data_IF_040005274074
#
_entry.id   IF_040005274074
#
_cell.length_a   1.000
_cell.length_b   1.000
_cell.length_c   1.000
_cell.angle_alpha   90.00
_cell.angle_beta   90.00
_cell.angle_gamma   90.00
#
_symmetry.space_group_name_H-M   'P 1'
#
loop_
_entity.id
_entity.type
_entity.pdbx_description
1 polymer ?
#
# COMPACT_ATOMS: atom_id res chain seq x y z
N UNK A 1 20.30 -28.27 -28.36
CA UNK A 1 20.67 -28.18 -29.63
C UNK A 1 19.15 -27.20 -29.77
N UNK A 2 18.94 -26.33 -28.66
CA UNK A 2 17.53 -25.20 -29.20
C UNK A 2 17.85 -23.98 -28.28
N UNK A 3 19.06 -23.03 -28.74
CA UNK A 3 19.08 -21.60 -28.09
C UNK A 3 19.95 -21.11 -29.63
N UNK A 4 19.51 -21.32 -30.62
CA UNK A 4 20.27 -20.64 -31.73
C UNK A 4 19.13 -19.92 -32.37
N UNK A 5 18.02 -19.53 -31.87
CA UNK A 5 16.66 -18.58 -32.39
C UNK A 5 16.59 -17.69 -31.85
N UNK A 6 17.83 -17.29 -30.72
CA UNK A 6 17.38 -16.12 -29.87
C UNK A 6 18.17 -14.83 -30.16
N UNK A 7 18.85 -14.97 -31.21
CA UNK A 7 19.75 -13.78 -32.22
C UNK A 7 19.05 -13.42 -33.20
N UNK A 8 18.57 -14.25 -33.95
CA UNK A 8 17.88 -13.68 -35.18
C UNK A 8 16.55 -12.71 -34.88
N UNK A 9 16.31 -13.36 -33.87
CA UNK A 9 15.25 -11.86 -33.49
C UNK A 9 15.26 -10.62 -33.18
N UNK A 10 16.98 -10.69 -32.03
CA UNK A 10 17.54 -9.47 -31.66
C UNK A 10 17.67 -8.53 -32.85
N UNK A 11 18.41 -9.06 -34.22
CA UNK A 11 18.51 -8.78 -35.13
C UNK A 11 17.62 -7.77 -36.06
N UNK A 12 16.16 -8.83 -36.14
CA UNK A 12 15.23 -8.59 -36.90
C UNK A 12 14.37 -6.69 -36.14
N UNK A 13 14.63 -7.04 -34.88
CA UNK A 13 14.03 -6.05 -33.83
C UNK A 13 14.66 -4.45 -33.94
N UNK A 14 16.66 -4.48 -33.93
CA UNK A 14 17.38 -3.60 -34.24
C UNK A 14 17.10 -2.86 -35.47
N UNK A 15 16.76 -3.68 -36.86
CA UNK A 15 16.89 -2.96 -38.11
C UNK A 15 14.62 -2.21 -38.07
N UNK A 16 13.95 -2.82 -37.37
CA UNK A 16 13.05 -2.32 -37.39
C UNK A 16 12.84 -1.24 -36.24
N UNK A 17 13.74 -0.88 -35.52
CA UNK A 17 13.63 0.05 -34.63
C UNK A 17 14.67 1.24 -35.29
N UNK A 18 15.55 0.74 -36.49
CA UNK A 18 16.01 2.23 -36.95
C UNK A 18 15.18 2.48 -38.45
N UNK A 19 14.50 1.85 -38.69
CA UNK A 19 13.07 1.99 -39.89
C UNK A 19 12.21 3.04 -39.49
N UNK A 20 12.05 3.07 -37.77
CA UNK A 20 10.82 3.70 -36.99
C UNK A 20 11.95 5.47 -36.49
N UNK A 21 13.12 5.28 -36.91
CA UNK A 21 13.37 6.57 -35.95
C UNK A 21 13.47 7.55 -37.58
N UNK A 22 13.70 7.19 -38.71
CA UNK A 22 13.75 8.25 -39.48
C UNK A 22 12.35 8.70 -39.64
N UNK A 23 11.38 7.97 -39.66
CA UNK A 23 10.03 8.58 -39.90
C UNK A 23 9.57 9.56 -38.83
N UNK A 24 9.98 9.19 -37.69
CA UNK A 24 9.45 10.35 -36.32
C UNK A 24 10.49 12.09 -36.64
N UNK A 25 11.40 11.66 -37.97
CA UNK A 25 12.04 13.41 -38.03
C UNK A 25 10.62 13.76 -39.10
N UNK A 26 10.61 12.92 -39.64
CA UNK A 26 9.36 13.78 -40.74
C UNK A 26 8.33 14.06 -40.24
N UNK A 27 7.57 13.08 -39.41
CA UNK A 27 6.47 14.14 -38.35
C UNK A 27 7.08 15.55 -37.82
N UNK A 28 7.99 15.22 -36.94
CA UNK A 28 8.17 16.51 -36.27
C UNK A 28 8.31 17.81 -37.04
N UNK A 29 8.62 17.60 -38.37
CA UNK A 29 9.05 18.81 -39.35
C UNK A 29 7.72 19.23 -39.93
N UNK A 30 6.84 18.30 -39.35
CA UNK A 30 4.89 19.02 -39.50
C UNK A 30 4.58 19.85 -38.24
N UNK A 31 5.47 20.54 -37.85
CA UNK A 31 4.97 21.62 -36.90
C UNK A 31 4.30 22.53 -37.80
N UNK A 32 3.76 23.51 -37.77
CA UNK A 32 3.87 24.76 -38.15
C UNK A 32 3.05 25.36 -38.81
N UNK A 33 1.49 24.56 -39.14
CA UNK A 33 0.32 25.25 -40.16
C UNK A 33 -1.09 24.87 -40.17
N UNK A 34 -1.31 24.58 -39.04
CA UNK A 34 -3.28 25.29 -38.72
C UNK A 34 -3.27 25.16 -37.60
N UNK A 35 -3.54 26.48 -37.22
CA UNK A 35 -5.01 27.43 -37.08
C UNK A 35 -5.71 26.27 -36.16
N UNK A 36 -5.99 27.08 -34.63
CA UNK A 36 -6.79 27.82 -34.11
C UNK A 36 -8.28 27.19 -33.83
N UNK A 37 -8.64 26.90 -32.74
CA UNK A 37 -10.26 26.48 -32.11
C UNK A 37 -10.02 24.57 -32.40
N UNK A 38 -9.54 24.59 -31.21
CA UNK A 38 -9.99 23.67 -30.31
C UNK A 38 -9.85 23.74 -28.84
N UNK A 39 -11.16 24.88 -28.54
CA UNK A 39 -11.45 24.63 -27.19
C UNK A 39 -10.40 24.89 -25.66
N UNK A 40 -9.89 25.82 -24.99
CA UNK A 40 -9.23 26.22 -24.29
C UNK A 40 -10.02 25.59 -22.97
N UNK A 41 -11.49 25.39 -22.75
CA UNK A 41 -11.90 25.27 -21.43
C UNK A 41 -11.90 23.76 -21.00
N UNK A 42 -11.49 22.42 -21.95
CA UNK A 42 -11.56 21.30 -21.40
C UNK A 42 -10.10 20.65 -20.79
N UNK A 43 -9.04 21.79 -21.57
CA UNK A 43 -8.40 21.41 -20.55
C UNK A 43 -7.75 22.29 -18.85
N UNK A 44 -8.98 22.64 -18.84
CA UNK A 44 -8.52 24.08 -18.10
C UNK A 44 -9.49 22.92 -16.93
N UNK A 45 -11.12 22.31 -17.10
CA UNK A 45 -11.42 21.49 -16.26
C UNK A 45 -10.48 20.18 -15.86
N UNK A 46 -9.88 19.78 -16.80
CA UNK A 46 -8.80 18.53 -16.83
C UNK A 46 -7.87 18.77 -15.12
N UNK A 47 -7.36 20.12 -15.53
CA UNK A 47 -6.34 21.05 -14.31
C UNK A 47 -7.51 21.05 -13.31
N UNK A 48 -8.42 21.20 -13.12
CA UNK A 48 -9.00 21.36 -11.73
C UNK A 48 -9.93 19.95 -11.31
N UNK A 49 -9.72 19.52 -12.21
CA UNK A 49 -10.57 17.92 -11.31
C UNK A 49 -9.17 17.14 -10.63
N UNK A 50 -7.79 17.33 -11.41
CA UNK A 50 -6.60 16.95 -10.67
C UNK A 50 -6.44 17.32 -9.43
N UNK A 51 -6.82 18.57 -9.45
CA UNK A 51 -6.35 19.67 -8.67
C UNK A 51 -7.90 19.42 -7.06
N UNK A 52 -9.06 19.01 -7.98
CA UNK A 52 -9.79 18.85 -6.99
C UNK A 52 -10.58 17.62 -6.66
N UNK A 53 -9.09 16.70 -6.35
CA UNK A 53 -8.84 15.42 -5.80
C UNK A 53 -8.92 15.50 -4.64
N UNK A 54 -9.67 15.88 -3.54
CA UNK A 54 -8.94 15.74 -2.03
C UNK A 54 -8.49 14.41 -1.98
N UNK A 55 -7.10 14.39 -1.40
CA UNK A 55 -6.88 12.62 -0.66
C UNK A 55 -8.06 12.84 0.29
N UNK A 56 -9.04 12.50 -0.17
CA UNK A 56 -10.22 11.71 0.78
C UNK A 56 -9.62 10.49 2.10
N UNK A 57 -9.00 10.80 1.82
CA UNK A 57 -7.96 10.04 2.96
C UNK A 57 -8.25 10.51 4.20
N UNK A 58 -9.18 10.07 4.99
CA UNK A 58 -8.95 10.52 6.66
C UNK A 58 -6.96 9.74 7.22
N UNK A 59 -6.77 10.89 8.03
CA UNK A 59 -5.35 9.96 8.65
C UNK A 59 -5.63 9.06 9.40
N UNK A 60 -5.28 7.61 8.86
CA UNK A 60 -5.56 6.49 9.70
C UNK A 60 -4.28 6.68 10.60
N UNK A 61 -4.62 6.66 12.08
CA UNK A 61 -3.52 6.75 12.64
C UNK A 61 -2.92 5.05 12.83
N UNK A 62 -1.58 4.77 12.75
CA UNK A 62 -1.07 3.34 13.15
C UNK A 62 -0.13 3.65 14.65
N UNK A 63 0.00 2.52 14.84
CA UNK A 63 0.83 1.99 15.52
C UNK A 63 1.58 0.57 15.61
N UNK A 64 2.69 0.76 15.61
CA UNK A 64 3.91 -0.01 15.60
C UNK A 64 4.44 -0.59 16.76
N UNK A 65 4.36 -1.97 17.80
CA UNK A 65 4.88 -2.14 18.83
C UNK A 65 5.68 -3.60 19.34
N UNK A 66 7.07 -3.71 18.98
CA UNK A 66 7.36 -4.94 19.49
C UNK A 66 7.38 -5.02 21.41
N UNK A 67 6.76 -5.98 21.51
CA UNK A 67 5.78 -5.37 23.24
C UNK A 67 6.81 -6.53 23.76
N UNK A 68 7.31 -7.77 23.15
CA UNK A 68 8.42 -8.70 23.83
C UNK A 68 7.38 -9.69 24.95
N UNK A 69 6.53 -10.71 24.86
CA UNK A 69 6.14 -11.26 25.68
C UNK A 69 4.60 -10.44 26.07
N UNK A 70 3.74 -11.03 25.24
CA UNK A 70 2.23 -10.41 25.83
C UNK A 70 1.50 -11.83 27.25
N UNK A 71 2.40 -12.46 27.56
CA UNK A 71 1.96 -13.54 27.94
C UNK A 71 1.54 -12.80 29.02
N UNK A 72 2.10 -12.28 29.90
CA UNK A 72 2.17 -11.42 30.87
C UNK A 72 0.69 -10.50 31.26
N UNK A 73 0.23 -10.68 32.01
CA UNK A 73 -1.09 -9.54 32.15
C UNK A 73 -0.60 -8.20 32.22
N UNK A 74 0.10 -7.77 33.16
CA UNK A 74 1.13 -6.58 33.50
C UNK A 74 1.45 -6.25 31.92
N UNK A 75 1.71 -6.66 31.09
CA UNK A 75 2.26 -6.46 29.37
C UNK A 75 1.22 -5.90 29.05
N UNK A 76 -0.18 -6.94 29.07
CA UNK A 76 -1.15 -6.37 28.60
C UNK A 76 -2.06 -5.28 28.91
N UNK A 77 -2.06 -5.08 30.15
CA UNK A 77 -2.54 -3.70 30.83
C UNK A 77 -1.62 -2.35 29.76
N UNK A 78 -0.48 -2.72 30.06
CA UNK A 78 0.69 -1.45 29.30
C UNK A 78 0.14 -1.53 28.00
N UNK A 79 -0.59 -2.38 27.28
CA UNK A 79 -0.65 -2.44 25.88
C UNK A 79 -1.99 -1.75 25.61
N UNK A 80 -3.19 -2.25 26.68
CA UNK A 80 -4.23 -1.83 26.55
C UNK A 80 -4.26 -0.40 26.81
N UNK A 81 -3.45 0.34 27.69
CA UNK A 81 -3.58 2.03 28.19
C UNK A 81 -3.08 2.41 26.90
N UNK A 82 -1.88 2.27 26.29
CA UNK A 82 -0.94 2.66 25.65
C UNK A 82 -1.98 3.28 23.89
N UNK A 83 -2.79 1.83 23.59
CA UNK A 83 -3.85 1.81 22.76
C UNK A 83 -4.67 2.91 23.09
N UNK A 84 -5.39 3.02 23.92
CA UNK A 84 -6.33 3.81 24.58
C UNK A 84 -5.71 5.35 24.69
N UNK A 85 -4.58 5.62 24.67
CA UNK A 85 -3.87 6.67 25.10
C UNK A 85 -3.71 7.25 23.35
N UNK A 86 -3.50 6.38 22.22
CA UNK A 86 -3.10 7.02 21.19
C UNK A 86 -3.91 6.76 20.26
N UNK A 87 -5.24 6.67 20.34
CA UNK A 87 -6.53 7.11 19.47
C UNK A 87 -6.26 6.17 18.16
N UNK A 88 -5.53 5.12 18.04
CA UNK A 88 -4.66 4.61 16.93
C UNK A 88 -6.18 3.69 16.06
N UNK A 89 -6.52 3.44 14.73
CA UNK A 89 -7.20 2.79 13.81
C UNK A 89 -6.81 1.45 13.56
N UNK A 90 -4.91 1.14 13.89
CA UNK A 90 -4.69 0.53 13.36
C UNK A 90 -3.66 -0.15 14.41
N UNK A 91 -3.29 -0.91 14.76
CA UNK A 91 -2.07 -1.68 15.41
C UNK A 91 -2.01 -2.92 15.31
N UNK A 92 -0.03 -2.85 15.64
CA UNK A 92 0.62 -4.01 14.76
C UNK A 92 1.74 -4.34 16.20
N UNK A 93 1.08 -5.35 16.57
CA UNK A 93 2.34 -5.92 18.22
C UNK A 93 2.90 -7.00 17.48
N UNK A 94 4.60 -6.65 17.80
CA UNK A 94 5.43 -7.98 17.63
C UNK A 94 6.18 -8.50 18.61
N UNK A 95 6.54 -10.12 18.39
CA UNK A 95 7.16 -10.83 19.37
C UNK A 95 5.99 -11.22 20.43
N UNK A 96 5.11 -11.15 20.23
CA UNK A 96 3.89 -11.09 20.72
C UNK A 96 4.26 -12.65 21.86
N UNK A 97 4.75 -13.64 21.62
CA UNK A 97 5.16 -15.41 22.03
C UNK A 97 3.70 -15.80 22.35
N UNK A 98 2.80 -15.89 21.60
CA UNK A 98 1.54 -16.22 21.90
C UNK A 98 1.26 -16.93 21.03
N UNK A 99 1.20 -18.24 21.34
CA UNK A 99 0.18 -19.91 20.68
C UNK A 99 -0.71 -19.84 20.06
N UNK A 100 -1.79 -18.34 20.96
CA UNK A 100 -2.95 -18.73 20.39
C UNK A 100 -3.47 -17.32 21.05
N UNK A 101 -4.53 -16.32 19.95
CA UNK A 101 -5.42 -14.96 20.70
C UNK A 101 -6.30 -15.67 20.55
N UNK A 102 -7.54 -15.36 21.95
CA UNK A 102 -8.90 -15.26 22.12
C UNK A 102 -9.17 -13.67 21.97
N UNK A 103 -10.47 -13.80 21.06
CA UNK A 103 -11.24 -12.68 20.55
C UNK A 103 -11.65 -11.69 21.87
N UNK A 104 -11.65 -12.31 22.79
CA UNK A 104 -12.00 -11.72 23.97
C UNK A 104 -10.74 -10.83 24.82
N UNK A 105 -9.51 -11.16 24.53
CA UNK A 105 -8.19 -11.03 24.68
C UNK A 105 -7.60 -9.66 23.78
N UNK A 106 -8.23 -10.31 22.23
CA UNK A 106 -7.81 -9.19 21.29
C UNK A 106 -8.65 -7.31 21.66
N UNK A 107 -9.88 -7.92 21.58
CA UNK A 107 -11.33 -6.68 22.19
C UNK A 107 -10.59 -5.79 23.70
N UNK A 108 -10.24 -6.82 24.68
CA UNK A 108 -9.64 -5.75 25.65
C UNK A 108 -8.34 -5.32 25.15
N UNK A 109 -7.22 -5.80 24.44
CA UNK A 109 -6.11 -5.27 23.81
C UNK A 109 -6.81 -3.91 23.10
N UNK A 110 -7.32 -4.05 22.42
CA UNK A 110 -8.03 -3.13 21.59
C UNK A 110 -8.59 -1.98 21.89
N UNK A 111 -8.88 -1.68 23.28
CA UNK A 111 -9.31 -0.73 23.65
C UNK A 111 -11.43 -0.47 23.72
N UNK A 112 -11.75 -1.68 23.26
CA UNK A 112 -13.54 -1.97 22.73
C UNK A 112 -13.28 -1.75 21.11
N UNK A 113 -12.25 -0.69 20.55
CA UNK A 113 -12.40 0.10 19.23
C UNK A 113 -11.68 -0.95 18.17
N UNK A 114 -10.60 -1.83 18.65
CA UNK A 114 -9.72 -2.51 17.54
C UNK A 114 -10.84 -4.16 17.54
N UNK A 115 -11.88 -3.71 17.38
CA UNK A 115 -13.28 -5.21 17.25
C UNK A 115 -12.29 -6.07 16.54
N UNK A 116 -11.47 -6.46 15.61
CA UNK A 116 -11.18 -6.66 14.53
C UNK A 116 -9.29 -7.20 14.57
N UNK A 117 -9.39 -8.79 14.44
CA UNK A 117 -7.87 -8.85 14.21
C UNK A 117 -7.27 -10.31 13.23
N UNK A 118 -5.86 -10.10 13.17
CA UNK A 118 -5.19 -11.50 12.38
C UNK A 118 -4.19 -11.34 13.26
N UNK A 119 -3.85 -12.78 13.70
CA UNK A 119 -2.82 -13.25 14.46
C UNK A 119 -2.03 -14.30 13.64
N UNK A 120 -0.91 -13.70 13.39
CA UNK A 120 0.21 -14.85 13.04
C UNK A 120 0.83 -15.90 14.29
N UNK A 121 0.94 -16.77 14.70
CA UNK A 121 0.93 -17.46 16.00
C UNK A 121 2.44 -17.84 16.14
N UNK A 122 2.56 -17.79 17.22
CA UNK A 122 4.18 -17.87 17.27
C UNK A 122 4.36 -19.41 17.53
N UNK A 123 5.45 -20.10 16.61
CA UNK A 123 5.62 -21.56 16.52
C UNK A 123 7.35 -21.60 16.72
N UNK A 124 7.42 -22.21 17.61
CA UNK A 124 8.75 -22.47 18.14
C UNK A 124 9.76 -21.31 18.53
N UNK A 125 10.90 -20.51 18.29
CA UNK A 125 11.65 -19.70 18.21
C UNK A 125 10.86 -18.13 17.89
N UNK A 126 10.14 -18.63 17.09
CA UNK A 126 9.54 -17.40 16.08
C UNK A 126 9.18 -16.63 16.57
N UNK A 127 9.02 -15.25 16.98
CA UNK A 127 7.73 -13.82 17.32
C UNK A 127 6.89 -14.31 16.80
N UNK A 128 5.50 -14.36 17.66
CA UNK A 128 4.29 -13.98 16.76
C UNK A 128 3.80 -12.50 16.39
N UNK A 129 3.11 -11.88 15.67
CA UNK A 129 2.66 -10.84 15.01
C UNK A 129 1.17 -10.63 15.53
N UNK A 130 0.80 -9.70 15.96
CA UNK A 130 -1.08 -9.55 15.92
C UNK A 130 -1.20 -8.40 15.87
N UNK A 131 -1.95 -8.43 14.87
CA UNK A 131 -3.18 -7.03 14.20
C UNK A 131 -4.41 -7.01 14.72
N UNK A 132 -4.34 -5.57 15.30
CA UNK A 132 -6.22 -4.93 15.12
C UNK A 132 -6.17 -4.32 15.09
N UNK A 133 -7.38 -3.76 14.10
CA UNK A 133 -7.89 -2.75 13.58
C UNK A 133 -9.34 -2.43 14.02
N UNK A 134 -9.93 -1.39 13.29
CA UNK A 134 -11.07 -0.71 13.58
C UNK A 134 -11.86 -1.39 12.42
N UNK A 135 -12.91 -2.31 11.83
CA UNK A 135 -13.82 -2.32 10.99
C UNK A 135 -14.33 -0.80 9.97
N UNK A 136 -14.42 0.05 11.01
CA UNK A 136 -15.21 1.45 10.32
C UNK A 136 -14.08 1.87 9.79
N UNK A 137 -12.61 1.73 9.82
CA UNK A 137 -11.65 2.66 9.57
C UNK A 137 -10.83 1.63 8.74
N UNK A 138 -10.84 0.47 8.60
CA UNK A 138 -9.98 -0.55 8.08
C UNK A 138 -10.88 -1.18 6.99
N UNK A 139 -11.29 -1.74 5.81
CA UNK A 139 -11.92 -2.30 4.82
C UNK A 139 -11.28 -3.07 4.59
N UNK A 140 -11.10 -4.65 5.13
CA UNK A 140 -10.32 -5.70 4.59
C UNK A 140 -10.56 -6.99 3.85
#
# INVERSE_FOLDING_TARGET
>A
MRCEASSRLMMLMLLAWKRLSSVMEVLLRWTTMRRLWLEPCLLMLCVLWVFWFPMLGQPVNFICWNVRGLNCPDRRATVHETIAATSCHLACLQETKLAAMDQFTAAFLGGARLKSFAQRPAVGTRGGILLLWDDEAVQV
#
